data_IF_963272403037
#
_entry.id   IF_963272403037
#
_cell.length_a   1.000
_cell.length_b   1.000
_cell.length_c   1.000
_cell.angle_alpha   90.00
_cell.angle_beta   90.00
_cell.angle_gamma   90.00
#
_symmetry.space_group_name_H-M   'P 1'
#
loop_
_entity.id
_entity.type
_entity.pdbx_description
1 polymer ?
#
# COMPACT_ATOMS: atom_id res chain seq x y z
N UNK A 1 54.75 -20.07 6.15
CA UNK A 1 53.45 -21.15 6.96
C UNK A 1 52.51 -20.35 7.90
N UNK A 2 52.33 -18.57 7.75
CA UNK A 2 51.40 -18.22 8.63
C UNK A 2 50.55 -17.17 7.86
N UNK A 3 50.45 -17.46 6.69
CA UNK A 3 49.62 -16.75 5.58
C UNK A 3 48.38 -17.81 5.73
N UNK A 4 48.48 -18.93 5.75
CA UNK A 4 47.43 -19.91 5.34
C UNK A 4 46.56 -19.64 6.56
N UNK A 5 47.02 -19.68 7.73
CA UNK A 5 46.01 -19.78 9.56
C UNK A 5 45.08 -17.86 9.21
N UNK A 6 45.71 -17.04 8.81
CA UNK A 6 45.05 -15.78 8.55
C UNK A 6 44.04 -15.71 7.31
N UNK A 7 44.61 -16.33 6.41
CA UNK A 7 43.42 -16.81 4.93
C UNK A 7 42.13 -17.44 6.14
N UNK A 8 42.26 -18.36 6.43
CA UNK A 8 41.35 -19.40 7.54
C UNK A 8 40.48 -18.78 8.06
N UNK A 9 41.26 -17.82 8.92
CA UNK A 9 39.99 -17.19 10.15
C UNK A 9 39.17 -15.95 9.45
N UNK A 10 39.99 -15.04 8.18
CA UNK A 10 38.67 -14.48 7.04
C UNK A 10 37.63 -15.23 6.99
N UNK A 11 38.14 -16.19 6.24
CA UNK A 11 36.95 -17.04 6.00
C UNK A 11 36.21 -17.39 6.79
N UNK A 12 36.18 -18.10 7.98
CA UNK A 12 35.22 -18.47 8.82
C UNK A 12 34.31 -17.15 9.54
N UNK A 13 34.73 -15.84 9.20
CA UNK A 13 33.90 -14.65 9.28
C UNK A 13 32.53 -14.39 8.76
N UNK A 14 32.70 -14.97 7.42
CA UNK A 14 31.82 -14.50 6.57
C UNK A 14 30.27 -15.51 6.36
N UNK A 15 30.37 -16.58 7.15
CA UNK A 15 29.07 -17.25 6.73
C UNK A 15 28.25 -17.87 8.06
N UNK A 16 27.95 -16.40 8.43
CA UNK A 16 26.80 -16.31 9.30
C UNK A 16 24.88 -15.89 8.30
N UNK A 17 24.19 -16.91 7.33
CA UNK A 17 23.40 -16.90 6.72
C UNK A 17 22.28 -16.38 7.66
N UNK A 18 22.23 -14.91 8.21
CA UNK A 18 21.49 -14.95 9.21
C UNK A 18 20.36 -14.22 7.84
N UNK A 19 19.06 -15.30 7.60
CA UNK A 19 18.06 -14.31 6.66
C UNK A 19 18.01 -13.22 7.50
N UNK A 20 18.13 -12.35 7.10
CA UNK A 20 17.83 -10.85 7.56
C UNK A 20 16.07 -10.99 7.44
N UNK A 21 15.24 -11.33 8.65
CA UNK A 21 13.96 -11.23 9.00
C UNK A 21 13.78 -9.75 7.57
N UNK A 22 13.73 -9.44 6.47
CA UNK A 22 13.25 -8.54 5.83
C UNK A 22 11.90 -8.47 6.60
N UNK A 23 11.70 -6.79 6.83
CA UNK A 23 10.10 -6.74 7.84
C UNK A 23 8.84 -6.88 6.78
N UNK A 24 8.39 -8.36 6.86
CA UNK A 24 7.76 -8.65 5.58
C UNK A 24 6.29 -8.67 6.32
N UNK A 25 5.59 -8.07 6.21
CA UNK A 25 4.02 -8.34 6.77
C UNK A 25 3.66 -9.04 5.85
N UNK A 26 2.44 -9.69 6.17
CA UNK A 26 1.47 -10.69 5.23
C UNK A 26 0.40 -9.77 4.96
N UNK A 27 0.09 -9.84 3.22
CA UNK A 27 -1.06 -9.04 2.84
C UNK A 27 -2.32 -8.86 3.63
N UNK A 28 -2.42 -7.74 3.46
CA UNK A 28 -3.80 -6.87 4.72
C UNK A 28 -5.08 -8.31 4.35
N UNK A 29 -5.62 -8.66 5.42
CA UNK A 29 -6.61 -9.41 5.41
C UNK A 29 -7.81 -8.71 6.12
N UNK A 30 -8.78 -8.51 5.20
CA UNK A 30 -10.16 -7.56 5.70
C UNK A 30 -10.72 -8.34 6.89
N UNK A 31 -11.15 -8.15 7.82
CA UNK A 31 -11.82 -8.32 8.83
C UNK A 31 -13.20 -8.10 8.94
N UNK A 32 -13.75 -6.74 8.73
CA UNK A 32 -14.96 -5.85 8.63
C UNK A 32 -15.04 -5.46 7.21
N UNK A 33 -15.56 -5.62 6.24
CA UNK A 33 -15.75 -5.37 5.14
C UNK A 33 -16.23 -3.84 5.29
N UNK A 34 -16.13 -3.44 4.40
CA UNK A 34 -16.85 -1.88 4.12
C UNK A 34 -18.34 -1.43 4.30
N UNK A 35 -18.39 -0.52 5.02
CA UNK A 35 -19.44 -0.66 6.22
C UNK A 35 -20.54 0.06 4.96
N UNK A 36 -19.83 1.04 3.91
CA UNK A 36 -20.88 1.85 2.44
C UNK A 36 -20.43 1.05 1.47
N UNK A 37 -21.78 1.28 0.75
CA UNK A 37 -21.84 0.23 -0.52
C UNK A 37 -21.01 2.09 -1.76
N UNK A 38 -20.58 3.11 -1.13
CA UNK A 38 -20.94 3.92 -2.19
C UNK A 38 -19.81 5.15 -1.51
N UNK A 39 -19.43 6.10 -2.85
CA UNK A 39 -19.33 7.13 -2.30
C UNK A 39 -18.45 7.56 -0.67
N UNK A 40 -17.39 6.46 -1.19
CA UNK A 40 -16.47 6.52 0.41
C UNK A 40 -16.69 6.70 1.20
N UNK A 41 -18.02 6.28 1.94
CA UNK A 41 -18.62 6.97 2.92
C UNK A 41 -18.54 5.37 3.93
N UNK A 42 -17.69 4.68 3.69
CA UNK A 42 -17.35 3.57 4.71
C UNK A 42 -15.98 3.53 5.24
N UNK A 43 -15.88 2.44 5.85
CA UNK A 43 -14.86 2.00 6.39
C UNK A 43 -14.76 0.68 6.63
N UNK A 44 -13.42 0.48 6.35
CA UNK A 44 -12.99 -1.26 6.55
C UNK A 44 -11.91 -1.38 7.03
N UNK A 45 -12.26 -2.05 8.06
CA UNK A 45 -10.71 -2.71 8.76
C UNK A 45 -10.21 -4.26 8.03
N UNK A 46 -8.67 -3.55 8.23
CA UNK A 46 -8.06 -4.78 8.04
C UNK A 46 -6.94 -5.06 8.49
N UNK A 47 -6.53 -5.93 8.76
CA UNK A 47 -5.39 -6.56 9.39
C UNK A 47 -4.55 -7.52 9.03
N UNK A 48 -2.91 -6.94 9.31
CA UNK A 48 -2.14 -8.23 8.92
C UNK A 48 -1.15 -8.67 10.08
N UNK A 49 -0.02 -9.40 9.70
CA UNK A 49 0.42 -10.49 10.73
C UNK A 49 2.01 -10.30 10.08
N UNK A 50 2.88 -10.32 10.89
CA UNK A 50 4.29 -10.86 10.31
C UNK A 50 4.49 -11.96 10.10
N UNK A 51 5.34 -12.09 9.01
CA UNK A 51 5.87 -13.53 8.23
C UNK A 51 7.11 -13.75 9.16
N UNK A 52 6.22 -15.49 9.45
CA UNK A 52 7.31 -15.77 10.51
C UNK A 52 7.90 -14.95 11.82
N UNK A 53 8.63 -15.66 12.50
CA UNK A 53 9.30 -15.24 13.78
C UNK A 53 10.19 -13.97 13.17
N UNK A 54 9.61 -13.02 12.17
CA UNK A 54 10.35 -11.67 12.57
C UNK A 54 9.30 -10.43 13.22
N UNK A 55 10.29 -9.96 13.66
CA UNK A 55 9.90 -8.94 14.24
C UNK A 55 10.03 -7.70 13.52
N UNK A 56 8.12 -7.08 13.13
CA UNK A 56 7.95 -5.96 11.94
C UNK A 56 7.38 -4.69 13.21
N UNK A 57 8.50 -4.22 12.62
CA UNK A 57 7.71 -2.63 13.22
C UNK A 57 6.99 -1.82 11.91
N UNK A 58 5.88 -1.14 13.04
CA UNK A 58 4.20 -0.80 12.51
C UNK A 58 3.16 -1.23 12.48
N UNK A 59 2.24 -0.70 11.92
CA UNK A 59 0.65 -1.12 12.34
C UNK A 59 0.68 -2.44 11.80
N UNK A 60 -0.26 -3.38 12.90
CA UNK A 60 -1.02 -4.33 12.49
C UNK A 60 -2.56 -4.29 12.06
N UNK A 61 -3.23 -3.39 12.36
CA UNK A 61 -4.55 -2.77 12.24
C UNK A 61 -4.58 -1.42 11.13
N UNK A 62 -5.30 -1.53 10.60
CA UNK A 62 -5.69 -0.31 9.48
C UNK A 62 -6.82 0.09 9.03
N UNK A 63 -7.43 1.54 9.07
CA UNK A 63 -9.15 1.51 8.93
C UNK A 63 -8.82 2.45 7.43
N UNK A 64 -9.64 2.15 6.50
CA UNK A 64 -9.09 2.39 5.11
C UNK A 64 -10.56 3.22 4.54
N UNK A 65 -10.84 4.01 4.16
CA UNK A 65 -11.92 4.80 3.47
C UNK A 65 -12.63 3.94 2.31
N UNK A 66 -13.88 3.52 2.35
CA UNK A 66 -13.96 2.40 1.12
C UNK A 66 -15.83 3.13 0.78
N UNK A 67 -16.44 2.53 -0.04
CA UNK A 67 -15.74 2.00 -1.55
C UNK A 67 -15.29 3.16 -2.71
N UNK A 68 -14.21 3.26 -3.16
CA UNK A 68 -13.88 4.46 -4.25
C UNK A 68 -15.24 4.97 -5.38
N UNK A 69 -15.95 3.57 -5.65
CA UNK A 69 -17.11 4.16 -6.69
C UNK A 69 -18.06 5.17 -6.32
N UNK A 70 -18.34 5.82 -6.63
CA UNK A 70 -18.55 7.13 -6.68
C UNK A 70 -20.86 6.68 -6.23
N UNK A 71 -21.43 7.34 -5.50
CA UNK A 71 -22.95 7.34 -5.73
C UNK A 71 -23.44 7.58 -6.76
N UNK A 72 -25.17 6.94 -7.12
CA UNK A 72 -25.72 7.34 -8.03
C UNK A 72 -26.64 8.29 -7.23
N UNK A 73 -27.62 8.93 -7.78
CA UNK A 73 -28.55 10.11 -7.51
C UNK A 73 -29.59 8.77 -6.82
N UNK A 74 -30.28 9.29 -5.51
CA UNK A 74 -30.54 10.89 -5.30
C UNK A 74 -29.44 11.20 -3.94
N UNK A 75 -28.81 10.44 -3.93
CA UNK A 75 -26.88 10.34 -2.87
C UNK A 75 -26.21 11.14 -3.59
N UNK A 76 -25.46 11.88 -2.56
CA UNK A 76 -24.41 12.69 -3.03
C UNK A 76 -23.29 11.86 -3.62
N UNK A 77 -22.67 12.04 -4.55
CA UNK A 77 -21.99 11.12 -5.46
C UNK A 77 -20.51 10.57 -4.82
N UNK A 78 -20.31 11.58 -3.91
CA UNK A 78 -19.11 11.36 -2.75
C UNK A 78 -19.59 11.97 -1.30
N UNK A 79 -18.82 11.42 -0.49
CA UNK A 79 -18.86 12.00 0.93
C UNK A 79 -18.03 12.74 0.96
N UNK A 80 -18.07 13.58 2.15
CA UNK A 80 -17.71 14.68 2.35
C UNK A 80 -15.94 14.51 2.55
N UNK A 81 -15.05 15.20 1.95
CA UNK A 81 -13.58 15.54 2.09
C UNK A 81 -13.13 14.81 1.06
N UNK A 82 -14.51 14.23 -0.01
CA UNK A 82 -14.02 13.57 -1.37
C UNK A 82 -14.39 14.16 -2.78
N UNK A 83 -13.71 14.09 -3.65
CA UNK A 83 -14.28 14.48 -5.03
C UNK A 83 -14.22 13.00 -5.76
N UNK A 84 -15.44 13.70 -6.95
CA UNK A 84 -15.60 12.55 -8.40
C UNK A 84 -14.44 13.14 -9.06
N UNK A 85 -13.67 12.28 -9.22
CA UNK A 85 -12.48 11.87 -10.30
C UNK A 85 -12.77 10.83 -11.76
N UNK A 86 -12.55 11.17 -12.74
CA UNK A 86 -12.60 9.45 -13.64
C UNK A 86 -11.51 9.05 -13.22
N UNK A 87 -10.97 8.11 -13.15
CA UNK A 87 -9.71 6.97 -12.90
C UNK A 87 -8.96 6.15 -14.19
N UNK A 88 -8.37 7.19 -14.60
CA UNK A 88 -7.78 6.93 -16.12
C UNK A 88 -7.63 5.19 -16.68
N UNK A 89 -6.77 4.46 -15.85
CA UNK A 89 -6.87 2.95 -15.81
C UNK A 89 -8.18 2.48 -15.95
N UNK A 90 -9.36 2.78 -15.05
CA UNK A 90 -10.50 1.57 -15.29
C UNK A 90 -11.68 2.88 -16.05
N UNK A 91 -11.65 3.85 -15.81
CA UNK A 91 -13.06 4.56 -17.22
C UNK A 91 -13.79 4.88 -16.47
N UNK A 92 -13.98 4.53 -15.11
CA UNK A 92 -14.64 4.49 -13.81
C UNK A 92 -14.81 6.51 -13.06
N UNK A 93 -16.08 6.46 -12.89
CA UNK A 93 -16.12 7.59 -11.81
C UNK A 93 -15.75 7.21 -10.60
N UNK A 94 -14.98 7.55 -9.99
CA UNK A 94 -14.44 7.33 -8.71
C UNK A 94 -14.02 8.31 -8.08
N UNK A 95 -14.41 8.17 -6.70
CA UNK A 95 -14.38 9.33 -5.20
C UNK A 95 -12.81 9.00 -4.80
N UNK A 96 -11.96 10.30 -4.88
CA UNK A 96 -10.53 10.47 -4.61
C UNK A 96 -10.63 11.45 -3.14
N UNK A 97 -9.36 11.54 -2.78
CA UNK A 97 -9.26 12.60 -2.02
C UNK A 97 -8.62 13.64 -2.51
N UNK A 98 -8.03 15.30 -1.96
CA UNK A 98 -7.63 16.05 -3.06
C UNK A 98 -6.05 15.44 -2.89
N UNK A 99 -5.42 14.71 -2.09
CA UNK A 99 -4.32 14.33 -2.23
C UNK A 99 -4.18 13.52 -3.31
N UNK A 100 -5.25 12.39 -3.60
CA UNK A 100 -5.03 11.24 -5.04
C UNK A 100 -5.20 12.01 -5.92
N UNK A 101 -6.23 12.90 -5.87
CA UNK A 101 -6.84 13.74 -7.33
C UNK A 101 -5.36 14.25 -7.92
N UNK A 102 -4.61 14.98 -7.08
CA UNK A 102 -3.31 15.56 -7.62
C UNK A 102 -2.32 14.29 -7.76
N UNK A 103 -2.31 13.55 -7.56
CA UNK A 103 -1.37 12.55 -7.99
C UNK A 103 -1.74 11.88 -9.06
N UNK A 104 -3.39 11.71 -9.37
CA UNK A 104 -3.52 11.47 -10.72
C UNK A 104 -3.45 12.39 -11.75
N UNK A 105 -3.06 14.31 -11.36
CA UNK A 105 -2.85 14.29 -11.98
C UNK A 105 -1.22 14.76 -12.53
N UNK A 106 -0.42 14.57 -11.22
CA UNK A 106 1.05 14.50 -11.26
C UNK A 106 1.81 13.09 -12.63
N UNK A 107 0.58 11.57 -12.70
CA UNK A 107 0.62 10.85 -13.05
C UNK A 107 0.39 11.28 -15.02
N UNK A 108 -0.22 12.02 -15.03
CA UNK A 108 -1.32 12.16 -16.23
C UNK A 108 0.33 13.49 -16.97
N UNK A 109 1.11 14.19 -16.22
CA UNK A 109 1.84 14.83 -16.43
C UNK A 109 3.26 14.04 -16.98
N UNK A 110 3.14 13.22 -16.68
CA UNK A 110 4.51 12.66 -16.23
C UNK A 110 4.58 11.64 -17.53
N UNK A 111 3.51 10.67 -17.96
CA UNK A 111 2.72 9.82 -18.89
C UNK A 111 2.97 10.89 -20.62
N UNK A 112 2.38 11.82 -20.13
CA UNK A 112 2.79 12.80 -21.43
C UNK A 112 3.91 13.36 -21.71
N UNK A 113 4.94 13.38 -20.52
CA UNK A 113 6.28 13.80 -20.60
C UNK A 113 7.40 12.78 -21.71
N UNK A 114 6.85 11.44 -21.34
CA UNK A 114 7.45 10.20 -21.98
C UNK A 114 7.08 9.93 -23.30
N UNK A 115 6.05 10.98 -24.09
CA UNK A 115 5.42 10.89 -25.26
C UNK A 115 6.54 11.82 -26.36
N UNK A 116 7.26 12.26 -25.88
CA UNK A 116 8.06 13.18 -26.19
C UNK A 116 9.49 12.77 -26.53
#
# INVERSE_FOLDING_TARGET
MWCLLSFYFFIRLSLSDEIPCQEQYTDWIVIEPCTAECGRCGLELSVRSCFEECECNGPFYRNITCPKRHCLHPKPACCEGFVRVVNPATKRYECASPAEKQQLVDDKKKNRAEDL
#
